data_IF_574064402156
#
_entry.id   IF_574064402156
#
_cell.length_a   1.000
_cell.length_b   1.000
_cell.length_c   1.000
_cell.angle_alpha   90.00
_cell.angle_beta   90.00
_cell.angle_gamma   90.00
#
_symmetry.space_group_name_H-M   'P 1'
#
loop_
_entity.id
_entity.type
_entity.pdbx_description
1 polymer ?
#
# COMPACT_ATOMS: atom_id res chain seq x y z
N UNK A 1 19.01 -22.14 -4.44
CA UNK A 1 17.67 -22.02 -4.66
C UNK A 1 17.58 -21.19 -5.18
N UNK A 2 16.30 -20.95 -6.35
CA UNK A 2 15.88 -19.47 -7.20
C UNK A 2 14.40 -19.50 -6.47
N UNK A 3 14.54 -18.42 -6.11
CA UNK A 3 12.80 -17.96 -6.29
C UNK A 3 12.11 -17.06 -7.38
N UNK A 4 11.30 -17.46 -7.77
CA UNK A 4 10.02 -17.28 -9.05
C UNK A 4 10.31 -15.62 -8.90
N UNK A 5 9.91 -14.69 -10.05
CA UNK A 5 9.93 -13.74 -9.59
C UNK A 5 8.31 -12.99 -9.02
N UNK A 6 7.53 -14.53 -10.18
CA UNK A 6 5.82 -14.53 -9.25
C UNK A 6 5.77 -14.43 -8.12
N UNK A 7 6.61 -15.47 -7.30
CA UNK A 7 6.37 -16.08 -5.79
C UNK A 7 7.09 -14.67 -5.70
N UNK A 8 7.89 -13.73 -5.39
CA UNK A 8 8.51 -12.76 -4.63
C UNK A 8 7.51 -11.59 -4.89
N UNK A 9 6.63 -11.25 -6.02
CA UNK A 9 5.68 -10.14 -5.95
C UNK A 9 4.85 -10.57 -5.34
N UNK A 10 4.63 -11.95 -5.17
CA UNK A 10 3.24 -12.00 -4.39
C UNK A 10 3.63 -11.60 -3.03
N UNK A 11 4.72 -12.16 -2.72
CA UNK A 11 5.14 -12.19 -0.91
C UNK A 11 5.01 -10.46 -0.86
N UNK A 12 5.27 -9.72 -2.21
CA UNK A 12 5.26 -8.35 -1.60
C UNK A 12 3.70 -7.70 -2.12
N UNK A 13 3.28 -8.26 -2.83
CA UNK A 13 1.87 -7.90 -2.68
C UNK A 13 1.09 -8.36 -0.94
N UNK A 14 1.07 -9.64 -0.66
CA UNK A 14 0.75 -9.95 0.13
C UNK A 14 0.93 -8.77 1.48
N UNK A 15 2.26 -8.99 2.10
CA UNK A 15 2.73 -7.33 2.67
C UNK A 15 2.32 -6.35 2.81
N UNK A 16 1.99 -5.80 1.40
CA UNK A 16 1.18 -4.43 0.93
C UNK A 16 -0.05 -4.45 1.48
N UNK A 17 -0.82 -5.90 1.19
CA UNK A 17 -2.29 -5.80 1.54
C UNK A 17 -2.61 -5.74 2.48
N UNK A 18 -1.90 -5.86 3.38
CA UNK A 18 -2.41 -6.39 4.89
C UNK A 18 -2.62 -4.96 5.40
N UNK A 19 -2.43 -3.59 4.99
CA UNK A 19 -2.65 -2.54 5.05
C UNK A 19 -4.14 -2.27 4.46
N UNK A 20 -5.07 -2.20 5.27
CA UNK A 20 -6.50 -2.10 5.11
C UNK A 20 -6.75 -0.54 4.63
N UNK A 21 -6.16 0.15 4.42
CA UNK A 21 -5.98 1.65 3.43
C UNK A 21 -5.68 1.26 1.92
N UNK A 22 -4.95 0.49 1.69
CA UNK A 22 -4.85 0.07 0.86
C UNK A 22 -5.18 -0.84 -0.50
N UNK A 23 -5.41 -0.72 -1.48
CA UNK A 23 -6.33 -1.42 -2.45
C UNK A 23 -5.42 -1.32 -3.81
N UNK A 24 -6.23 -2.78 -4.39
CA UNK A 24 -5.32 -2.72 -6.30
C UNK A 24 -3.65 -2.86 -5.99
N UNK A 25 -3.21 -3.82 -5.41
CA UNK A 25 -1.59 -3.33 -5.29
C UNK A 25 -1.14 -4.13 -6.54
N UNK A 26 -0.24 -3.51 -7.21
CA UNK A 26 0.46 -4.21 -8.23
C UNK A 26 2.56 -3.85 -7.85
N UNK A 27 2.82 -5.39 -7.17
CA UNK A 27 4.42 -4.82 -7.41
C UNK A 27 4.92 -5.73 -8.36
N UNK A 28 6.31 -5.40 -9.07
CA UNK A 28 6.90 -5.62 -9.62
C UNK A 28 8.54 -5.26 -9.22
N UNK A 29 9.72 -6.48 -9.49
CA UNK A 29 10.63 -6.71 -8.99
C UNK A 29 11.67 -6.84 -10.10
N UNK A 30 12.92 -6.62 -9.76
CA UNK A 30 14.23 -7.08 -10.60
C UNK A 30 15.47 -6.97 -10.19
N UNK A 31 16.16 -7.38 -10.70
CA UNK A 31 17.52 -7.90 -9.70
C UNK A 31 18.57 -6.64 -10.32
N UNK A 32 18.81 -6.16 -9.74
CA UNK A 32 19.93 -4.95 -9.88
C UNK A 32 21.28 -5.29 -9.63
N UNK A 33 22.28 -4.73 -9.48
CA UNK A 33 23.86 -4.89 -9.09
C UNK A 33 23.91 -5.15 -7.68
N UNK A 34 23.25 -4.27 -6.89
CA UNK A 34 23.57 -4.23 -5.48
C UNK A 34 22.46 -5.05 -4.72
N UNK A 35 21.20 -5.71 -4.79
CA UNK A 35 20.40 -6.30 -4.43
C UNK A 35 18.93 -6.11 -5.51
N UNK A 36 17.83 -6.34 -4.80
CA UNK A 36 16.53 -6.27 -5.64
C UNK A 36 15.99 -4.90 -5.36
N UNK A 37 16.00 -4.49 -6.55
CA UNK A 37 14.80 -3.23 -6.88
C UNK A 37 13.22 -3.36 -6.97
N UNK A 38 12.03 -3.13 -6.54
CA UNK A 38 10.98 -3.37 -6.24
C UNK A 38 10.17 -1.91 -6.33
N UNK A 39 9.15 -2.24 -6.98
CA UNK A 39 7.90 -1.32 -7.53
C UNK A 39 7.28 -1.32 -7.43
N UNK A 40 6.44 -0.64 -6.41
CA UNK A 40 4.72 -1.06 -5.99
C UNK A 40 4.09 -0.32 -6.45
N UNK A 41 2.89 0.09 -7.45
CA UNK A 41 2.16 0.86 -6.84
C UNK A 41 0.65 0.14 -6.35
N UNK A 42 -0.10 1.34 -6.02
CA UNK A 42 -1.24 1.30 -4.89
C UNK A 42 -2.19 2.42 -5.20
N UNK A 43 -3.46 1.48 -5.19
CA UNK A 43 -4.55 2.88 -4.54
C UNK A 43 -4.63 3.18 -3.35
N UNK A 44 -4.74 4.08 -2.68
CA UNK A 44 -4.90 4.37 -1.57
C UNK A 44 -5.46 5.26 -0.73
N UNK A 45 -6.50 4.81 0.16
CA UNK A 45 -7.49 5.63 0.74
C UNK A 45 -6.34 7.14 1.14
N UNK A 46 -7.53 8.11 1.37
CA UNK A 46 -6.00 9.31 1.22
C UNK A 46 -6.91 9.71 2.94
N UNK A 47 -5.93 9.72 3.33
CA UNK A 47 -5.26 9.93 5.04
C UNK A 47 -4.36 10.99 5.24
N UNK A 48 -4.53 11.36 6.39
CA UNK A 48 -3.36 12.17 7.39
C UNK A 48 -2.01 11.51 7.52
N UNK A 49 -0.82 12.17 7.18
CA UNK A 49 0.57 11.60 7.03
C UNK A 49 0.64 10.30 6.16
N UNK A 50 -0.08 10.59 5.03
CA UNK A 50 0.14 9.75 3.93
C UNK A 50 1.41 9.55 3.85
N UNK A 51 2.49 10.37 3.64
CA UNK A 51 3.79 10.35 3.26
C UNK A 51 4.41 9.70 4.42
N UNK A 52 4.07 9.45 5.83
CA UNK A 52 4.63 8.38 6.63
C UNK A 52 4.02 7.00 6.43
N UNK A 53 2.68 7.08 6.22
CA UNK A 53 2.28 5.65 6.18
C UNK A 53 2.94 4.67 4.70
N UNK A 54 3.19 5.46 3.80
CA UNK A 54 4.23 5.21 2.65
C UNK A 54 5.33 4.64 2.91
N UNK A 55 5.99 5.33 3.61
CA UNK A 55 6.99 5.15 4.49
C UNK A 55 7.44 3.79 5.73
N UNK A 56 6.44 3.72 6.05
CA UNK A 56 6.01 2.52 6.86
C UNK A 56 5.56 1.29 5.71
N UNK A 57 4.67 1.22 5.02
CA UNK A 57 4.72 0.10 3.99
C UNK A 57 5.99 0.19 3.47
N UNK A 58 7.32 0.98 2.79
CA UNK A 58 8.35 0.55 2.26
C UNK A 58 9.20 -0.48 3.69
N UNK A 59 9.51 -0.28 4.34
CA UNK A 59 10.04 -0.72 5.75
C UNK A 59 9.87 -1.81 5.92
N UNK A 60 7.44 -2.63 5.74
CA UNK A 60 7.79 -3.47 6.37
C UNK A 60 7.82 -4.56 5.36
N UNK A 61 7.58 -3.61 3.42
CA UNK A 61 8.07 -4.99 2.58
C UNK A 61 10.01 -5.01 2.42
N UNK A 62 10.15 -3.94 2.95
CA UNK A 62 11.76 -4.56 3.29
C UNK A 62 12.27 -5.57 4.35
N UNK A 63 11.81 -5.29 5.64
CA UNK A 63 12.38 -6.07 6.56
C UNK A 63 11.56 -7.88 6.13
N UNK A 64 10.54 -7.91 5.30
CA UNK A 64 9.99 -9.14 5.26
C UNK A 64 10.83 -9.66 4.49
N UNK A 65 11.17 -9.30 3.54
CA UNK A 65 12.31 -9.64 2.25
C UNK A 65 13.38 -10.23 2.59
N UNK A 66 13.82 -9.62 3.98
CA UNK A 66 15.04 -9.50 4.74
C UNK A 66 14.72 -10.87 5.37
N UNK A 67 13.94 -10.87 6.46
CA UNK A 67 13.62 -12.02 7.34
C UNK A 67 13.01 -13.23 6.96
N UNK A 68 11.98 -13.17 5.99
CA UNK A 68 11.80 -14.49 5.01
C UNK A 68 12.48 -15.22 4.42
N UNK A 69 13.17 -14.08 3.10
CA UNK A 69 13.73 -14.74 2.23
C UNK A 69 15.52 -14.63 2.24
N UNK A 70 16.16 -13.68 3.32
CA UNK A 70 17.47 -13.55 2.99
C UNK A 70 17.73 -12.74 2.02
N UNK A 71 17.02 -11.96 1.31
CA UNK A 71 16.99 -11.09 0.15
C UNK A 71 17.58 -9.32 0.25
N UNK A 72 19.04 -8.80 -0.35
CA UNK A 72 18.69 -7.97 0.06
C UNK A 72 18.41 -6.91 -0.91
N UNK A 73 17.93 -5.69 -0.30
CA UNK A 73 16.78 -4.66 -0.99
C UNK A 73 17.81 -3.82 -1.55
N UNK A 74 17.77 -3.19 -2.90
CA UNK A 74 18.68 -2.08 -3.69
C UNK A 74 18.19 -0.91 -3.30
N UNK A 75 16.98 -1.07 -3.63
CA UNK A 75 15.67 -0.01 -3.46
C UNK A 75 14.27 -0.29 -3.46
N UNK A 76 13.23 0.06 -3.47
CA UNK A 76 11.91 0.03 -3.20
C UNK A 76 11.47 1.06 -3.25
N UNK A 77 10.42 1.39 -3.99
CA UNK A 77 9.57 2.76 -4.70
C UNK A 77 8.01 2.01 -4.38
N UNK A 78 7.75 3.08 -3.81
CA UNK A 78 5.56 2.68 -3.43
C UNK A 78 5.39 4.16 -4.00
N UNK A 79 4.48 3.78 -5.01
CA UNK A 79 4.04 5.06 -5.25
C UNK A 79 1.91 4.48 -5.25
N UNK A 80 1.60 5.46 -4.82
CA UNK A 80 -0.02 5.98 -4.80
C UNK A 80 -0.17 6.19 -6.20
N UNK A 81 -0.87 5.46 -6.84
CA UNK A 81 -1.75 5.93 -8.02
C UNK A 81 -2.55 6.35 -8.04
N UNK A 82 -3.49 6.01 -7.32
CA UNK A 82 -4.84 6.64 -7.11
C UNK A 82 -5.16 6.72 -5.80
N UNK A 83 -5.59 8.31 -5.71
CA UNK A 83 -6.27 8.59 -4.20
C UNK A 83 -7.82 8.14 -4.13
N UNK A 84 -8.00 7.60 -3.41
CA UNK A 84 -9.39 6.86 -2.84
C UNK A 84 -10.15 7.73 -1.65
N UNK A 85 -11.48 8.16 -2.16
CA UNK A 85 -12.00 9.30 -1.12
C UNK A 85 -12.76 8.80 -0.28
N UNK A 86 -13.23 8.38 0.84
CA UNK A 86 -14.00 7.20 1.11
C UNK A 86 -14.58 8.76 1.87
N UNK A 87 -16.17 9.00 1.05
CA UNK A 87 -17.25 9.67 1.84
C UNK A 87 -17.92 8.73 2.98
N UNK A 88 -17.59 9.82 3.98
CA UNK A 88 -18.20 9.59 5.08
C UNK A 88 -19.87 9.33 5.04
N UNK A 89 -20.28 8.71 5.54
CA UNK A 89 -21.75 9.00 4.49
C UNK A 89 -22.52 9.33 6.18
N UNK A 90 -22.34 10.06 5.24
CA UNK A 90 -22.98 10.88 5.82
C UNK A 90 -23.78 10.88 6.40
N UNK A 91 -23.64 11.20 6.27
CA UNK A 91 -24.32 10.88 6.55
C UNK A 91 -24.46 11.06 7.24
N UNK A 92 -24.58 11.31 7.26
CA UNK A 92 -25.51 12.28 7.17
C UNK A 92 -25.68 12.52 7.63
N UNK A 93 -25.71 12.59 7.33
CA UNK A 93 -26.08 13.28 7.32
C UNK A 93 -26.60 13.72 7.84
N UNK A 94 -26.63 14.12 8.17
CA UNK A 94 -27.15 14.09 8.26
C UNK A 94 -27.12 15.02 8.86
N UNK A 95 -27.77 15.05 8.88
CA UNK A 95 -27.87 15.39 9.05
C UNK A 95 -28.09 15.70 9.22
N UNK A 96 -28.04 16.09 9.11
CA UNK A 96 -28.54 16.65 8.71
C UNK A 96 -28.51 16.70 9.31
N UNK A 97 -29.49 16.34 9.36
CA UNK A 97 -29.89 16.93 8.54
C UNK A 97 -30.21 16.45 9.36
N UNK A 98 -30.63 16.86 8.87
CA UNK A 98 -30.82 16.84 8.79
C UNK A 98 -31.32 17.05 9.00
N UNK A 99 -31.48 16.76 8.97
CA UNK A 99 -31.73 17.62 8.65
C UNK A 99 -31.76 17.44 8.98
N UNK A 100 -32.05 17.74 8.97
CA UNK A 100 -32.83 17.69 8.76
C UNK A 100 -32.77 17.67 8.25
N UNK A 101 -32.92 17.66 8.55
CA UNK A 101 -32.53 17.65 8.06
C UNK A 101 -32.69 17.83 8.11
N UNK A 102 -33.48 17.60 8.76
CA UNK A 102 -33.42 18.11 8.44
C UNK A 102 -33.64 18.19 8.21
N UNK A 103 -34.17 17.74 8.02
CA UNK A 103 -33.71 18.61 8.01
C UNK A 103 -33.33 18.41 8.56
N UNK A 104 -33.67 18.88 8.43
CA UNK A 104 -33.59 18.52 8.00
C UNK A 104 -33.51 18.74 8.30
#
# INVERSE_FOLDING_TARGET
>A
VSISENSLNALIKEVVDQNKEVKNVKATSFKGKKGLNVSVKIDIEAIPNLSEKLNSIQVEVKDELIKKLNIEVEKIDIRANKFIFVQEKKVSSKFRGDSNEVGY
#
